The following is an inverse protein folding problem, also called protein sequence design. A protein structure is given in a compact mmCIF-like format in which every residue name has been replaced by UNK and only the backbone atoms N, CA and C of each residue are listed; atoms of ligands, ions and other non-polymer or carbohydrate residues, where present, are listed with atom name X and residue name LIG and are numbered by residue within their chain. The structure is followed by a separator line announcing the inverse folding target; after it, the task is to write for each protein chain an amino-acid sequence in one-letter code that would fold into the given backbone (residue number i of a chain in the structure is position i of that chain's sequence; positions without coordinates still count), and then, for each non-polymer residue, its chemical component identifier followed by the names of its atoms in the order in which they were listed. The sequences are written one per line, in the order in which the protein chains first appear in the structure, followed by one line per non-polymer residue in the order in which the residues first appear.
data_IF_677482095724
#
_entry.id   IF_677482095724
#
_cell.length_a   1.000
_cell.length_b   1.000
_cell.length_c   1.000
_cell.angle_alpha   90.00
_cell.angle_beta   90.00
_cell.angle_gamma   90.00
#
_symmetry.space_group_name_H-M   'P 1'
#
loop_
_entity.id
_entity.type
_entity.pdbx_description
1 polymer ?
#
# COMPACT_ATOMS: atom_id res chain seq x y z
N UNK A 1 36.04 -7.95 -30.82
CA UNK A 1 35.88 -7.22 -29.65
C UNK A 1 34.84 -6.90 -28.67
N UNK A 2 34.04 -7.33 -28.35
CA UNK A 2 33.15 -6.78 -27.35
C UNK A 2 32.54 -7.60 -26.09
N UNK A 3 32.37 -8.18 -25.02
CA UNK A 3 31.85 -8.29 -23.76
C UNK A 3 33.27 -8.60 -22.83
N UNK A 4 32.64 -7.73 -22.00
CA UNK A 4 33.41 -7.70 -20.59
C UNK A 4 32.87 -6.28 -19.91
N UNK A 5 31.00 -6.73 -19.60
CA UNK A 5 30.97 -5.55 -18.37
C UNK A 5 29.99 -6.14 -17.40
N UNK A 6 29.65 -7.40 -17.65
CA UNK A 6 28.66 -8.21 -16.79
C UNK A 6 28.52 -8.72 -14.92
N UNK A 7 29.85 -8.96 -15.07
CA UNK A 7 30.97 -9.33 -13.67
C UNK A 7 30.58 -8.20 -12.84
N UNK A 8 30.44 -6.75 -12.89
CA UNK A 8 30.85 -6.19 -11.57
C UNK A 8 29.82 -5.37 -10.54
N UNK A 9 28.99 -6.08 -11.33
CA UNK A 9 27.97 -5.56 -10.08
C UNK A 9 27.25 -6.50 -9.28
N UNK A 10 27.65 -7.70 -8.55
CA UNK A 10 27.77 -8.89 -8.25
C UNK A 10 28.55 -8.56 -7.30
N UNK A 11 29.88 -8.19 -7.32
CA UNK A 11 31.25 -7.58 -6.38
C UNK A 11 30.82 -6.41 -5.49
N UNK A 12 29.99 -5.64 -6.55
CA UNK A 12 30.07 -4.68 -5.64
C UNK A 12 28.96 -4.54 -4.34
N UNK A 13 28.03 -5.58 -5.00
CA UNK A 13 26.81 -5.67 -4.01
C UNK A 13 27.54 -6.82 -2.36
N UNK A 14 28.23 -7.59 -2.98
CA UNK A 14 28.59 -8.82 -1.87
C UNK A 14 29.58 -7.33 -0.92
N UNK A 15 30.29 -6.98 -1.67
CA UNK A 15 30.87 -5.81 -0.34
C UNK A 15 30.38 -5.00 -0.31
N UNK A 16 29.45 -4.07 -0.40
CA UNK A 16 28.06 -3.46 0.04
C UNK A 16 27.43 -4.05 1.76
N UNK A 17 27.48 -5.81 1.09
CA UNK A 17 26.74 -6.76 2.43
C UNK A 17 27.58 -6.76 2.85
N UNK A 18 28.78 -7.36 2.93
CA UNK A 18 29.99 -7.28 3.56
C UNK A 18 30.71 -6.49 4.63
N UNK A 19 30.11 -5.23 4.62
CA UNK A 19 30.24 -3.81 4.85
C UNK A 19 28.67 -3.50 6.07
N UNK A 20 27.98 -4.05 5.88
CA UNK A 20 26.67 -4.41 6.91
C UNK A 20 27.10 -4.74 8.41
N UNK A 21 26.87 -3.67 9.62
CA UNK A 21 26.80 -4.44 10.57
C UNK A 21 26.21 -5.74 10.79
N UNK A 22 26.71 -6.47 11.56
CA UNK A 22 26.13 -7.80 11.69
C UNK A 22 24.99 -7.42 12.85
N UNK A 23 23.74 -7.41 12.33
CA UNK A 23 22.39 -7.01 12.58
C UNK A 23 22.23 -8.11 14.27
N UNK A 24 21.79 -7.97 15.24
CA UNK A 24 22.11 -8.91 16.37
C UNK A 24 20.43 -8.10 17.12
N UNK A 25 19.67 -8.73 16.27
CA UNK A 25 17.80 -8.32 16.93
C UNK A 25 18.37 -8.87 18.45
N UNK A 26 17.73 -7.60 19.40
CA UNK A 26 17.54 -8.39 20.85
C UNK A 26 16.54 -9.19 20.73
N UNK A 27 16.27 -10.35 21.58
CA UNK A 27 15.93 -11.47 21.53
C UNK A 27 14.24 -11.38 22.16
N UNK A 28 14.27 -10.42 22.63
CA UNK A 28 13.18 -9.60 23.29
C UNK A 28 12.00 -9.07 22.10
N UNK A 29 12.52 -8.31 21.11
CA UNK A 29 12.18 -7.60 20.24
C UNK A 29 10.91 -8.44 19.31
N UNK A 30 10.70 -9.71 19.07
CA UNK A 30 9.99 -10.30 18.39
C UNK A 30 8.55 -10.43 19.78
N UNK A 31 8.80 -10.65 21.14
CA UNK A 31 8.00 -10.75 21.72
C UNK A 31 6.91 -9.71 22.38
N UNK A 32 8.02 -8.74 22.23
CA UNK A 32 7.58 -7.14 22.17
C UNK A 32 6.41 -6.73 21.23
N UNK A 33 6.96 -6.86 20.18
CA UNK A 33 6.22 -7.28 18.60
C UNK A 33 5.11 -8.00 18.76
N UNK A 34 4.65 -9.22 19.08
CA UNK A 34 3.50 -9.88 19.39
C UNK A 34 2.52 -9.61 20.43
N UNK A 35 3.21 -8.97 21.70
CA UNK A 35 3.11 -8.65 22.91
C UNK A 35 1.98 -6.98 22.20
N UNK A 36 2.30 -6.14 21.53
CA UNK A 36 1.54 -5.13 21.11
C UNK A 36 0.89 -5.75 19.72
N UNK A 37 0.69 -6.45 19.15
CA UNK A 37 0.21 -6.46 18.09
C UNK A 37 -0.95 -8.00 18.92
N UNK A 38 -1.04 -8.71 19.75
CA UNK A 38 -1.83 -9.39 20.40
C UNK A 38 -3.18 -8.19 20.94
N UNK A 39 -2.52 -7.25 21.79
CA UNK A 39 -3.42 -6.66 22.27
C UNK A 39 -4.34 -5.84 21.71
N UNK A 40 -3.85 -5.34 20.07
CA UNK A 40 -4.69 -5.03 19.26
C UNK A 40 -5.74 -5.95 18.55
N UNK A 41 -5.42 -6.83 18.50
CA UNK A 41 -5.85 -8.44 17.97
C UNK A 41 -7.00 -8.55 19.05
N UNK A 42 -6.90 -8.65 20.46
CA UNK A 42 -7.77 -8.72 21.70
C UNK A 42 -8.93 -7.51 21.26
N UNK A 43 -8.06 -6.28 21.73
CA UNK A 43 -9.32 -5.28 21.21
C UNK A 43 -10.27 -5.40 20.56
N UNK A 44 -9.72 -5.64 19.08
CA UNK A 44 -10.76 -6.18 17.61
C UNK A 44 -11.83 -6.80 18.01
N UNK A 45 -11.34 -8.17 17.95
CA UNK A 45 -12.18 -9.45 18.83
C UNK A 45 -13.63 -9.27 19.39
N UNK A 46 -13.34 -8.22 20.63
CA UNK A 46 -14.26 -7.91 21.43
C UNK A 46 -15.66 -6.85 20.40
N UNK A 47 -14.74 -5.82 19.80
CA UNK A 47 -15.60 -5.00 18.67
C UNK A 47 -16.11 -6.05 17.47
N UNK A 48 -15.51 -6.82 17.14
CA UNK A 48 -15.98 -7.78 15.85
C UNK A 48 -17.27 -8.54 15.69
N UNK A 49 -17.39 -8.66 17.05
CA UNK A 49 -19.47 -9.52 17.22
C UNK A 49 -19.98 -8.50 17.03
N UNK A 50 -19.94 -7.04 17.60
CA UNK A 50 -20.84 -6.15 16.70
C UNK A 50 -20.79 -5.75 15.27
N UNK A 51 -19.88 -5.45 14.68
CA UNK A 51 -19.24 -5.33 13.33
C UNK A 51 -19.63 -6.24 12.35
N UNK A 52 -20.02 -7.53 12.51
CA UNK A 52 -20.55 -8.68 11.67
C UNK A 52 -21.89 -7.83 11.19
N UNK A 53 -22.70 -7.33 11.84
CA UNK A 53 -23.89 -6.52 11.40
C UNK A 53 -23.64 -5.37 10.48
N UNK A 54 -22.37 -4.96 10.22
CA UNK A 54 -22.25 -3.43 9.76
C UNK A 54 -21.68 -3.87 8.60
N UNK A 55 -20.79 -4.69 8.23
CA UNK A 55 -19.76 -4.99 7.14
C UNK A 55 -21.01 -5.31 5.51
N UNK A 56 -21.77 -5.36 5.34
CA UNK A 56 -23.11 -5.82 5.02
C UNK A 56 -23.89 -3.88 4.91
N UNK A 57 -23.68 -3.12 5.73
CA UNK A 57 -24.01 -2.01 5.14
C UNK A 57 -23.13 -1.25 4.55
N UNK A 58 -21.75 -1.40 5.08
CA UNK A 58 -20.77 -0.76 4.22
C UNK A 58 -21.11 -0.65 2.58
N UNK A 59 -20.74 -1.94 2.42
CA UNK A 59 -21.03 -2.04 0.40
C UNK A 59 -22.22 -2.08 0.02
N UNK A 60 -22.74 -1.10 0.74
CA UNK A 60 -24.15 -0.53 0.16
C UNK A 60 -23.96 0.84 0.05
N UNK A 61 -23.22 1.81 1.34
CA UNK A 61 -23.08 2.75 0.82
C UNK A 61 -21.93 3.64 -0.07
N UNK A 62 -20.79 2.53 -0.08
CA UNK A 62 -20.06 2.88 -1.01
C UNK A 62 -20.10 3.09 -3.07
N UNK A 63 -21.75 2.77 -3.11
CA UNK A 63 -22.64 2.30 -4.47
C UNK A 63 -22.50 3.91 -4.95
N UNK A 64 -22.44 4.53 -4.03
CA UNK A 64 -23.28 6.17 -4.12
C UNK A 64 -22.06 7.11 -4.78
N UNK A 65 -20.49 6.50 -4.73
CA UNK A 65 -19.38 7.22 -4.90
C UNK A 65 -19.41 7.59 -6.60
N UNK A 66 -19.59 8.39 -7.30
CA UNK A 66 -20.25 8.64 -8.83
C UNK A 66 -18.33 8.66 -9.14
N UNK A 67 -17.43 7.11 -9.48
CA UNK A 67 -17.12 6.75 -10.19
C UNK A 67 -16.41 7.27 -11.42
N UNK A 68 -16.10 7.75 -12.40
CA UNK A 68 -15.40 8.53 -13.27
C UNK A 68 -14.82 7.00 -14.08
N UNK A 69 -15.48 6.67 -15.36
CA UNK A 69 -15.39 5.28 -16.38
C UNK A 69 -13.71 5.14 -16.36
N UNK A 70 -13.05 4.70 -15.77
CA UNK A 70 -12.10 3.90 -16.10
C UNK A 70 -12.35 2.71 -16.42
N UNK A 71 -11.92 2.54 -18.11
CA UNK A 71 -11.91 1.25 -19.00
C UNK A 71 -10.54 0.70 -18.55
N UNK A 72 -11.00 -0.39 -17.86
CA UNK A 72 -9.76 -1.52 -17.64
C UNK A 72 -10.51 -2.73 -17.81
N UNK A 73 -9.26 -3.40 -18.35
CA UNK A 73 -9.20 -4.95 -18.66
C UNK A 73 -10.39 -5.93 -17.83
N UNK A 74 -10.93 -6.84 -17.75
CA UNK A 74 -11.83 -7.50 -17.19
C UNK A 74 -11.09 -8.70 -16.80
N UNK A 75 -10.11 -8.88 -17.07
CA UNK A 75 -8.63 -10.02 -16.69
C UNK A 75 -7.85 -9.68 -15.82
N UNK A 76 -7.32 -8.60 -15.29
CA UNK A 76 -6.41 -8.23 -14.40
C UNK A 76 -6.55 -9.41 -13.16
N UNK A 77 -5.51 -10.02 -12.87
CA UNK A 77 -5.01 -10.84 -12.14
C UNK A 77 -5.15 -9.93 -10.67
N UNK A 78 -4.43 -10.11 -9.66
CA UNK A 78 -4.60 -9.57 -8.53
C UNK A 78 -3.09 -9.26 -8.10
N UNK A 79 -2.02 -9.40 -9.00
CA UNK A 79 -0.52 -9.25 -9.31
C UNK A 79 -0.88 -7.96 -9.68
N UNK A 80 -1.71 -8.07 -10.99
CA UNK A 80 -1.31 -6.53 -11.97
C UNK A 80 -2.03 -5.33 -11.15
N UNK A 81 -3.19 -5.57 -10.31
CA UNK A 81 -3.74 -4.36 -8.90
C UNK A 81 -2.53 -4.06 -8.14
N UNK A 82 -1.69 -4.90 -7.64
CA UNK A 82 -0.78 -4.91 -6.69
C UNK A 82 0.61 -3.96 -7.54
N UNK A 83 0.79 -4.33 -8.52
CA UNK A 83 2.28 -4.08 -9.25
C UNK A 83 1.74 -2.40 -9.60
N UNK A 84 0.49 -2.22 -9.94
CA UNK A 84 0.46 -0.92 -10.23
C UNK A 84 0.19 -0.01 -9.09
N UNK A 85 -0.38 -0.44 -8.23
CA UNK A 85 -0.51 -0.10 -6.42
C UNK A 85 0.96 0.22 -6.11
N UNK A 86 1.88 -0.49 -6.35
CA UNK A 86 3.60 0.09 -6.05
C UNK A 86 4.12 0.95 -6.81
N UNK A 87 3.75 0.87 -8.06
CA UNK A 87 4.01 1.74 -8.85
C UNK A 87 3.70 3.19 -8.76
N UNK A 88 2.37 3.76 -8.86
CA UNK A 88 1.89 5.21 -8.48
C UNK A 88 2.88 5.27 -6.87
N UNK A 89 2.53 4.57 -5.74
CA UNK A 89 3.54 4.79 -4.61
C UNK A 89 5.08 5.37 -4.94
N UNK A 90 5.71 4.47 -5.79
CA UNK A 90 6.95 4.97 -6.05
C UNK A 90 7.18 6.50 -6.51
N UNK A 91 6.10 6.86 -7.57
CA UNK A 91 5.90 7.95 -8.11
C UNK A 91 5.68 8.86 -7.59
N UNK A 92 4.65 9.09 -6.59
CA UNK A 92 4.07 9.99 -5.64
C UNK A 92 5.36 10.19 -4.61
N UNK A 93 6.36 9.42 -4.33
CA UNK A 93 7.24 9.49 -3.06
C UNK A 93 8.28 9.81 -3.94
N UNK A 94 8.79 9.62 -5.20
CA UNK A 94 9.29 10.52 -6.71
C UNK A 94 8.71 11.99 -6.53
N UNK A 95 7.73 12.42 -6.16
CA UNK A 95 7.50 13.39 -6.93
C UNK A 95 7.69 14.33 -5.46
N UNK A 96 8.09 14.25 -3.63
CA UNK A 96 8.29 14.86 -3.06
C UNK A 96 7.37 15.76 -2.48
N UNK A 97 6.44 14.73 -1.71
CA UNK A 97 4.82 15.50 -1.64
C UNK A 97 5.19 16.68 0.07
N UNK A 98 5.46 17.75 -0.36
CA UNK A 98 5.59 19.04 0.28
C UNK A 98 4.29 19.51 0.91
N UNK A 99 3.56 18.56 1.13
CA UNK A 99 1.96 19.00 1.89
C UNK A 99 0.78 17.75 1.11
N UNK A 100 0.76 16.85 1.66
CA UNK A 100 -0.44 15.64 1.38
C UNK A 100 -1.50 16.59 2.11
N UNK A 101 -2.74 16.12 1.89
CA UNK A 101 -4.08 16.86 2.34
C UNK A 101 -4.16 15.43 3.40
N UNK A 102 -4.60 15.69 4.76
CA UNK A 102 -5.11 14.74 5.91
C UNK A 102 -6.11 13.80 5.66
N UNK A 103 -6.80 14.14 4.93
CA UNK A 103 -8.23 13.41 4.44
C UNK A 103 -7.76 11.98 3.37
N UNK A 104 -6.59 12.74 2.35
CA UNK A 104 -6.18 11.46 1.79
C UNK A 104 -5.44 10.64 2.66
N UNK A 105 -4.59 11.13 3.27
CA UNK A 105 -3.64 10.33 4.05
C UNK A 105 -4.32 9.10 4.94
N UNK A 106 -5.73 9.84 5.96
CA UNK A 106 -6.53 8.88 6.31
C UNK A 106 -7.29 7.97 5.37
N UNK A 107 -7.49 8.11 3.99
CA UNK A 107 -8.60 7.47 3.14
C UNK A 107 -7.13 6.54 2.81
N UNK A 108 -5.94 6.62 2.55
CA UNK A 108 -4.97 5.23 2.28
C UNK A 108 -4.91 4.46 3.33
N UNK A 109 -4.53 5.18 4.45
CA UNK A 109 -4.67 4.29 5.90
C UNK A 109 -5.78 3.61 6.28
N UNK A 110 -6.94 3.96 5.68
CA UNK A 110 -8.22 2.77 6.31
C UNK A 110 -8.09 2.01 4.87
N UNK A 111 -7.69 2.02 3.96
CA UNK A 111 -7.41 0.88 2.69
C UNK A 111 -6.77 -0.09 2.86
N UNK A 112 -5.66 0.29 3.54
CA UNK A 112 -4.09 -0.46 3.51
C UNK A 112 -4.53 -0.98 4.72
N UNK A 113 -5.19 -0.56 5.79
CA UNK A 113 -5.68 -1.40 6.95
C UNK A 113 -6.58 -2.42 6.50
N UNK A 114 -7.71 -2.26 5.73
CA UNK A 114 -8.56 -3.35 4.71
C UNK A 114 -7.73 -4.56 4.11
N UNK A 115 -6.89 -3.96 3.41
CA UNK A 115 -6.14 -4.86 2.81
C UNK A 115 -5.18 -6.10 4.03
N UNK A 116 -4.47 -5.35 5.05
CA UNK A 116 -4.15 -5.94 5.68
C UNK A 116 -4.87 -6.85 6.53
N UNK A 117 -5.96 -6.53 6.86
CA UNK A 117 -7.53 -7.43 7.39
C UNK A 117 -7.39 -8.72 6.59
N UNK A 118 -7.38 -8.33 5.25
CA UNK A 118 -8.28 -9.29 4.35
C UNK A 118 -7.14 -10.54 4.09
N UNK A 119 -5.37 -10.08 4.07
CA UNK A 119 -4.14 -10.89 4.56
C UNK A 119 -4.19 -11.75 5.46
N UNK A 120 -4.51 -10.88 6.64
CA UNK A 120 -4.71 -11.97 7.99
C UNK A 120 -6.03 -13.12 7.90
N UNK A 121 -7.00 -12.63 7.32
CA UNK A 121 -7.74 -13.75 7.14
C UNK A 121 -7.73 -14.58 6.16
N UNK A 122 -6.58 -14.90 5.51
CA UNK A 122 -6.15 -15.19 4.00
C UNK A 122 -7.38 -15.56 3.13
N UNK A 123 -7.61 -13.75 3.11
CA UNK A 123 -8.96 -13.07 1.78
C UNK A 123 -8.13 -13.97 0.30
N UNK A 124 -9.40 -14.67 -0.55
CA UNK A 124 -9.09 -15.11 -1.54
C UNK A 124 -9.10 -13.82 -2.75
N UNK A 125 -8.41 -14.42 -3.66
CA UNK A 125 -8.44 -13.27 -5.03
C UNK A 125 -9.06 -12.12 -5.50
N UNK A 126 -10.33 -12.97 -5.15
CA UNK A 126 -11.58 -12.32 -5.77
C UNK A 126 -11.35 -10.86 -4.60
N UNK A 127 -11.56 -11.27 -3.83
CA UNK A 127 -11.73 -9.88 -2.35
C UNK A 127 -10.46 -9.21 -2.03
N UNK A 128 -9.45 -9.83 -2.73
CA UNK A 128 -8.30 -8.79 -2.46
C UNK A 128 -8.36 -7.77 -3.91
N UNK A 129 -8.19 -8.17 -5.13
CA UNK A 129 -8.65 -7.30 -6.28
C UNK A 129 -9.20 -6.22 -6.21
N UNK A 130 -10.08 -6.52 -5.74
CA UNK A 130 -10.86 -4.77 -5.36
C UNK A 130 -10.73 -3.55 -4.39
N UNK A 131 -9.57 -4.54 -3.42
CA UNK A 131 -9.12 -3.26 -2.45
C UNK A 131 -7.67 -3.00 -3.07
N UNK A 132 -7.21 -3.73 -3.51
CA UNK A 132 -5.65 -3.17 -4.50
C UNK A 132 -6.54 -2.62 -6.00
N UNK A 133 -7.55 -2.24 -5.82
CA UNK A 133 -8.32 -1.28 -7.70
C UNK A 133 -8.57 0.34 -6.50
N UNK A 134 -8.67 0.35 -5.47
CA UNK A 134 -9.35 1.08 -4.61
C UNK A 134 -8.38 1.76 -4.16
N UNK A 135 -7.08 0.95 -3.77
CA UNK A 135 -5.87 1.81 -3.33
C UNK A 135 -4.88 2.50 -4.44
N UNK A 136 -4.89 1.58 -5.75
CA UNK A 136 -4.64 1.94 -6.55
C UNK A 136 -5.53 3.41 -7.64
N UNK A 137 -6.65 3.78 -7.09
CA UNK A 137 -7.15 4.82 -7.90
C UNK A 137 -6.74 5.96 -6.44
N UNK A 138 -6.98 5.69 -5.33
CA UNK A 138 -6.79 6.31 -4.03
C UNK A 138 -5.14 7.47 -4.76
N UNK A 139 -4.41 6.60 -4.85
CA UNK A 139 -2.84 6.94 -5.48
C UNK A 139 -2.89 7.80 -6.17
N UNK A 140 -3.62 7.46 -7.57
CA UNK A 140 -3.84 7.84 -8.61
C UNK A 140 -3.99 9.02 -9.07
N UNK A 141 -4.79 9.74 -8.00
CA UNK A 141 -5.79 11.02 -7.44
C UNK A 141 -4.75 11.81 -6.63
N UNK A 142 -4.38 11.14 -5.96
CA UNK A 142 -3.12 11.74 -5.24
C UNK A 142 -1.89 12.43 -5.78
N UNK A 143 -1.77 11.66 -6.80
CA UNK A 143 -0.71 12.02 -8.26
C UNK A 143 -0.61 13.00 -8.71
N UNK A 144 -1.69 12.82 -9.33
CA UNK A 144 -2.82 14.05 -10.45
C UNK A 144 -3.10 15.21 -9.42
N UNK A 145 -3.38 15.17 -8.23
CA UNK A 145 -3.62 16.12 -7.35
C UNK A 145 -2.25 17.32 -7.14
N UNK A 146 -1.18 16.54 -6.70
CA UNK A 146 0.01 16.70 -6.37
C UNK A 146 1.00 17.27 -7.74
N UNK A 147 0.61 16.53 -8.92
CA UNK A 147 0.97 17.01 -10.17
C UNK A 147 0.66 18.50 -10.85
N UNK A 148 -1.03 19.04 -9.80
CA UNK A 148 -1.93 19.92 -10.44
C UNK A 148 -1.32 21.21 -9.48
N UNK A 149 -0.83 20.74 -8.39
CA UNK A 149 -0.37 21.71 -7.63
C UNK A 149 1.22 22.68 -7.82
N UNK A 150 2.19 21.58 -8.19
CA UNK A 150 3.30 21.82 -8.64
C UNK A 150 3.23 22.75 -9.75
N UNK A 151 2.60 22.69 -10.98
CA UNK A 151 2.17 23.05 -12.11
C UNK A 151 1.37 24.85 -11.54
N UNK A 152 0.55 25.15 -10.36
CA UNK A 152 0.01 26.63 -10.50
C UNK A 152 0.95 27.20 -9.74
N UNK A 153 1.72 26.31 -9.23
CA UNK A 153 3.15 27.48 -8.06
C UNK A 153 3.95 28.06 -9.39
N UNK A 154 4.27 27.14 -10.29
CA UNK A 154 5.42 27.48 -11.39
C UNK A 154 5.02 28.77 -12.53
N UNK A 155 3.40 28.96 -12.54
CA UNK A 155 2.46 29.75 -13.53
C UNK A 155 2.72 31.67 -12.67
N UNK A 156 3.57 31.87 -11.75
CA UNK A 156 3.84 33.22 -11.36
C UNK A 156 4.90 33.90 -11.67
#
# INVERSE_FOLDING_TARGET
MMSRSETNTGGRLAALLGGLPEYDPRPDLWSRIQFVHQRRKRRRRHGAWMAGMLASAALLLVALVPRSPQVVPVTAEPGDWQARSHALEREWRASSPGFMDPRYRAELRLIDAQLQAAYDRGAKPHELVPLWKLRSEALQELVRTDNGRVRAVTRI
#
